data_IF_550986271111
#
_entry.id   IF_550986271111
#
_cell.length_a   1.000
_cell.length_b   1.000
_cell.length_c   1.000
_cell.angle_alpha   90.00
_cell.angle_beta   90.00
_cell.angle_gamma   90.00
#
_symmetry.space_group_name_H-M   'P 1'
#
loop_
_entity.id
_entity.type
_entity.pdbx_description
1 polymer ?
#
# COMPACT_ATOMS: atom_id res chain seq x y z
N UNK A 1 6.62 0.95 -16.68
CA UNK A 1 7.41 1.75 -15.78
C UNK A 1 6.89 1.19 -14.36
N UNK A 2 7.45 1.28 -13.62
CA UNK A 2 7.23 0.68 -12.30
C UNK A 2 6.62 1.87 -11.27
N UNK A 3 5.41 1.96 -11.03
CA UNK A 3 4.31 3.41 -10.51
C UNK A 3 5.03 3.07 -8.74
N UNK A 4 5.30 4.22 -8.06
CA UNK A 4 5.88 4.38 -6.56
C UNK A 4 4.67 5.08 -6.30
N UNK A 5 3.80 4.91 -4.70
CA UNK A 5 2.93 5.74 -4.21
C UNK A 5 3.77 5.94 -3.16
N UNK A 6 3.61 6.92 -2.35
CA UNK A 6 4.38 7.56 -1.53
C UNK A 6 3.43 7.98 -0.09
N UNK A 7 2.02 8.39 -0.59
CA UNK A 7 1.15 8.73 0.38
C UNK A 7 0.16 7.52 0.27
N UNK A 8 0.22 6.49 1.18
CA UNK A 8 -0.32 5.06 1.36
C UNK A 8 -1.83 5.21 1.26
N UNK A 9 -2.44 6.34 1.96
CA UNK A 9 -4.11 7.07 2.42
C UNK A 9 -4.35 7.78 0.60
N UNK A 10 -3.81 7.73 0.21
CA UNK A 10 -3.89 8.58 -1.56
C UNK A 10 -5.54 7.93 -1.63
N UNK A 11 -6.52 8.20 -2.30
CA UNK A 11 -7.48 7.30 -2.94
C UNK A 11 -7.45 6.59 -4.14
N UNK A 12 -7.47 5.70 -4.45
CA UNK A 12 -7.86 4.96 -5.69
C UNK A 12 -6.80 4.34 -6.07
N UNK A 13 -5.42 3.95 -5.45
CA UNK A 13 -4.14 3.34 -6.06
C UNK A 13 -4.23 1.81 -6.20
N UNK A 14 -5.18 1.32 -5.07
CA UNK A 14 -5.24 -0.22 -4.86
C UNK A 14 -6.59 -0.41 -6.21
N UNK A 15 -7.22 0.23 -6.50
CA UNK A 15 -8.62 -0.21 -7.39
C UNK A 15 -7.47 0.36 -9.14
N UNK A 16 -6.45 1.27 -9.10
CA UNK A 16 -5.87 0.96 -10.42
C UNK A 16 -5.58 -0.04 -10.94
N UNK A 17 -6.07 -0.18 -12.26
CA UNK A 17 -5.39 -0.97 -13.39
C UNK A 17 -3.79 -0.70 -13.70
N UNK A 18 -2.81 -1.94 -13.52
CA UNK A 18 -1.73 -1.66 -14.47
C UNK A 18 -1.17 -2.54 -15.39
N UNK A 19 -0.63 -1.92 -16.37
CA UNK A 19 0.21 -2.92 -17.51
C UNK A 19 1.09 -3.58 -17.05
N UNK A 20 1.09 -4.31 -17.58
CA UNK A 20 2.91 -4.92 -17.13
C UNK A 20 3.77 -4.69 -18.76
N UNK A 21 4.96 -3.65 -18.72
CA UNK A 21 5.43 -3.44 -19.45
C UNK A 21 6.54 -4.48 -20.21
N UNK A 22 6.32 -5.75 -19.48
CA UNK A 22 7.58 -6.55 -19.53
C UNK A 22 6.57 -8.39 -20.58
N UNK A 23 5.31 -8.22 -20.31
CA UNK A 23 4.77 -9.49 -20.81
C UNK A 23 3.12 -9.16 -21.24
N UNK A 24 2.86 -7.74 -21.48
CA UNK A 24 1.56 -7.40 -21.81
C UNK A 24 0.50 -7.78 -20.48
N UNK A 25 0.78 -8.71 -19.78
CA UNK A 25 -0.44 -8.70 -18.56
C UNK A 25 -1.65 -7.13 -17.85
N UNK A 26 -2.23 -7.17 -17.70
CA UNK A 26 -3.52 -6.50 -17.27
C UNK A 26 -4.53 -6.66 -16.30
N UNK A 27 -3.94 -5.97 -15.39
CA UNK A 27 -4.84 -6.33 -13.72
C UNK A 27 -4.74 -5.38 -12.98
N UNK A 28 -5.86 -5.04 -11.55
CA UNK A 28 -5.61 -4.70 -10.61
C UNK A 28 -4.58 -5.12 -9.47
N UNK A 29 -4.24 -4.45 -8.65
CA UNK A 29 -3.40 -4.74 -7.71
C UNK A 29 -3.50 -5.89 -6.50
N UNK A 30 -4.91 -6.23 -6.48
CA UNK A 30 -5.47 -7.56 -5.76
C UNK A 30 -5.10 -8.49 -6.97
N UNK A 31 -4.95 -8.87 -7.67
CA UNK A 31 -4.15 -9.69 -8.85
C UNK A 31 -2.96 -10.53 -9.02
N UNK A 32 -1.84 -8.87 -8.48
CA UNK A 32 -0.73 -9.33 -8.12
C UNK A 32 -0.02 -9.93 -7.19
N UNK A 33 1.04 -10.56 -7.59
CA UNK A 33 2.03 -11.20 -6.01
C UNK A 33 2.16 -10.09 -5.53
N UNK A 34 2.34 -9.92 -3.94
CA UNK A 34 2.42 -9.02 -2.85
C UNK A 34 3.75 -9.42 -2.52
N UNK A 35 4.86 -8.84 -2.14
CA UNK A 35 5.68 -8.95 -1.44
C UNK A 35 5.91 -8.14 -0.54
N UNK A 36 6.30 -8.02 1.25
CA UNK A 36 6.07 -7.06 1.85
C UNK A 36 7.68 -7.11 2.32
N UNK A 37 7.55 -5.87 2.55
CA UNK A 37 9.51 -5.31 3.03
C UNK A 37 9.04 -4.02 4.33
N UNK A 38 9.80 -3.88 4.93
CA UNK A 38 9.84 -3.35 5.76
C UNK A 38 9.49 -2.21 6.04
N UNK A 39 9.63 -1.12 5.30
CA UNK A 39 9.40 0.35 4.56
C UNK A 39 8.08 0.25 3.81
N UNK A 40 8.05 -0.44 2.75
CA UNK A 40 7.00 -0.61 1.77
C UNK A 40 6.65 -2.21 1.26
N UNK A 41 5.70 -2.18 0.31
CA UNK A 41 5.12 -2.94 -0.05
C UNK A 41 5.30 -3.16 -2.01
N UNK A 42 5.96 -3.99 -2.42
CA UNK A 42 6.00 -4.45 -3.30
C UNK A 42 4.85 -5.33 -4.01
N UNK A 43 4.59 -4.90 -5.37
CA UNK A 43 3.53 -5.18 -6.00
C UNK A 43 3.62 -5.87 -7.61
N UNK A 44 4.43 -7.12 -8.01
CA UNK A 44 4.89 -8.13 -8.76
C UNK A 44 3.87 -8.37 -9.69
N UNK A 45 4.66 -8.44 -11.02
CA UNK A 45 3.52 -9.14 -11.93
C UNK A 45 3.04 -10.56 -12.20
N UNK A 46 1.96 -11.44 -12.24
CA UNK A 46 1.98 -12.51 -11.41
C UNK A 46 2.09 -13.38 -12.52
N UNK A 47 3.09 -13.49 -14.07
CA UNK A 47 3.01 -13.91 -14.82
C UNK A 47 4.26 -13.84 -14.79
N UNK A 48 5.20 -12.71 -14.83
CA UNK A 48 6.87 -12.47 -15.30
C UNK A 48 7.56 -11.89 -14.09
N UNK A 49 6.92 -11.77 -12.81
CA UNK A 49 7.54 -11.16 -11.57
C UNK A 49 8.30 -9.79 -12.11
N UNK A 50 7.70 -8.95 -13.06
CA UNK A 50 8.09 -7.82 -13.30
C UNK A 50 7.62 -6.29 -11.95
N UNK A 51 8.19 -6.03 -11.15
CA UNK A 51 7.99 -5.20 -10.01
C UNK A 51 7.01 -3.68 -11.01
N UNK A 52 5.64 -3.95 -10.67
CA UNK A 52 4.43 -2.89 -11.49
C UNK A 52 4.23 -1.86 -10.52
N UNK A 53 4.41 -1.78 -9.08
CA UNK A 53 3.48 -1.21 -7.81
C UNK A 53 4.42 -1.33 -6.60
N UNK A 54 5.05 0.16 -6.49
CA UNK A 54 5.57 -0.02 -5.08
C UNK A 54 4.80 1.02 -4.24
N UNK A 55 4.64 0.51 -2.81
CA UNK A 55 3.85 1.40 -2.10
C UNK A 55 4.41 1.48 -0.68
N UNK A 56 4.67 2.85 -0.26
CA UNK A 56 5.57 3.19 0.59
C UNK A 56 4.64 3.06 1.92
N UNK A 57 4.74 2.38 2.94
CA UNK A 57 4.35 2.27 4.38
C UNK A 57 4.20 3.55 4.85
N UNK A 58 3.00 3.73 5.78
CA UNK A 58 3.05 5.30 6.17
C UNK A 58 3.61 5.17 7.92
N UNK A 59 4.42 6.56 7.86
CA UNK A 59 5.05 6.49 9.30
C UNK A 59 3.75 7.48 9.95
N UNK A 60 3.80 7.10 11.35
CA UNK A 60 2.77 7.41 12.53
C UNK A 60 2.46 8.94 12.35
N UNK A 61 2.71 10.01 11.59
CA UNK A 61 2.38 11.25 12.05
C UNK A 61 1.44 10.95 10.24
N UNK A 62 2.18 10.30 8.95
CA UNK A 62 1.04 10.30 7.94
C UNK A 62 -0.31 9.54 8.72
N UNK A 63 -0.26 8.07 9.54
CA UNK A 63 -1.30 7.87 10.16
C UNK A 63 -2.44 8.83 10.76
N UNK A 64 -1.58 9.58 11.61
CA UNK A 64 -2.74 10.62 12.31
C UNK A 64 -2.97 11.59 11.47
N UNK A 65 -2.17 12.28 10.15
CA UNK A 65 -2.86 13.49 9.40
C UNK A 65 -4.26 12.99 9.14
N UNK A 66 -3.97 11.64 8.20
CA UNK A 66 -4.99 10.96 7.31
C UNK A 66 -6.21 10.22 8.13
N UNK A 67 -6.08 10.30 9.06
CA UNK A 67 -7.29 9.85 10.61
C UNK A 67 -7.98 11.19 10.35
N UNK A 68 -7.14 11.98 10.85
CA UNK A 68 -7.62 13.80 11.30
C UNK A 68 -8.27 13.81 10.03
N UNK A 69 -8.17 13.89 8.77
CA UNK A 69 -8.68 13.87 7.40
C UNK A 69 -9.87 13.05 7.17
N UNK A 70 -10.41 12.30 8.29
CA UNK A 70 -11.55 11.36 8.45
C UNK A 70 -10.94 10.03 7.53
N UNK A 71 -10.02 9.49 6.89
CA UNK A 71 -9.69 8.29 6.56
C UNK A 71 -10.20 7.14 7.38
N UNK A 72 -10.95 6.68 7.01
CA UNK A 72 -11.44 5.28 8.18
C UNK A 72 -10.34 4.30 8.12
N UNK A 73 -9.58 3.61 7.26
CA UNK A 73 -8.71 3.05 7.82
C UNK A 73 -7.75 3.35 8.62
N UNK A 74 -7.07 4.68 8.12
CA UNK A 74 -6.01 5.33 9.40
C UNK A 74 -6.51 5.63 10.73
N UNK A 75 -7.86 5.70 11.15
CA UNK A 75 -8.56 5.66 12.27
C UNK A 75 -8.39 4.59 13.01
N UNK A 76 -9.10 3.36 12.33
CA UNK A 76 -8.97 2.29 12.71
C UNK A 76 -7.39 1.64 13.32
N UNK A 77 -6.39 2.12 12.28
CA UNK A 77 -4.49 1.91 12.56
C UNK A 77 -4.87 2.52 14.40
N UNK A 78 -4.99 3.32 14.04
CA UNK A 78 -4.38 4.48 14.98
C UNK A 78 -5.45 3.46 16.53
N UNK A 79 -6.44 3.40 16.33
CA UNK A 79 -7.60 1.91 17.65
C UNK A 79 -6.60 0.94 18.15
N UNK A 80 -5.95 0.19 16.93
CA UNK A 80 -4.88 -0.53 17.32
C UNK A 80 -4.31 -0.56 18.12
N UNK A 81 -3.24 0.72 17.33
CA UNK A 81 -1.93 1.40 17.83
C UNK A 81 -2.33 1.44 19.51
N UNK A 82 -3.45 1.65 20.02
CA UNK A 82 -4.11 2.53 21.42
C UNK A 82 -4.19 1.33 22.34
N UNK A 83 -4.76 0.21 21.68
CA UNK A 83 -5.05 -0.96 21.96
C UNK A 83 -3.93 -1.49 22.77
N UNK A 84 -2.27 -1.78 22.11
CA UNK A 84 -1.71 -2.22 22.71
C UNK A 84 -1.37 -1.92 24.46
N UNK A 85 -1.30 -2.78 24.88
CA UNK A 85 -1.04 -2.96 26.38
C UNK A 85 1.00 -2.11 26.56
N UNK A 86 0.51 -1.31 26.65
CA UNK A 86 2.03 -0.71 27.24
C UNK A 86 2.66 -1.48 28.60
N UNK A 87 3.66 -2.19 28.18
CA UNK A 87 4.53 -3.11 28.84
C UNK A 87 5.24 -2.09 30.24
N UNK A 88 4.71 -2.12 30.96
CA UNK A 88 5.38 -1.22 32.13
C UNK A 88 6.71 -2.21 32.59
#
# INVERSE_FOLDING_TARGET
>A
MTTTITDYYQPGWREHDHACPACGWQGGSRQMELELHDEQSEYACPQCEFPLLVVLHPDLAQVQAAAAAGNAEAGEQLAILASVPRRR
#
